data_IF_369273708666
#
_entry.id   IF_369273708666
#
_cell.length_a   1.000
_cell.length_b   1.000
_cell.length_c   1.000
_cell.angle_alpha   90.00
_cell.angle_beta   90.00
_cell.angle_gamma   90.00
#
_symmetry.space_group_name_H-M   'P 1'
#
loop_
_entity.id
_entity.type
_entity.pdbx_description
1 polymer ?
#
# COMPACT_ATOMS: atom_id res chain seq x y z
N UNK A 1 8.82 -18.39 -3.25
CA UNK A 1 8.79 -16.76 -4.11
C UNK A 1 6.86 -17.35 -3.91
N UNK A 2 6.53 -16.12 -3.31
CA UNK A 2 5.36 -15.44 -3.78
C UNK A 2 4.56 -15.42 -5.26
N UNK A 3 3.67 -16.02 -5.86
CA UNK A 3 3.74 -16.05 -7.27
C UNK A 3 2.64 -14.88 -7.09
N UNK A 4 3.01 -13.34 -7.67
CA UNK A 4 1.92 -12.41 -7.87
C UNK A 4 1.57 -12.82 -9.48
N UNK A 5 -0.04 -12.01 -9.72
CA UNK A 5 -0.49 -12.41 -10.56
C UNK A 5 0.03 -11.43 -11.66
N UNK A 6 -0.29 -10.81 -12.69
CA UNK A 6 -0.08 -9.73 -13.42
C UNK A 6 -1.05 -8.40 -12.89
N UNK A 7 -1.99 -8.84 -12.72
CA UNK A 7 -2.95 -7.38 -12.40
C UNK A 7 -2.59 -7.29 -10.70
N UNK A 8 -2.28 -7.85 -9.93
CA UNK A 8 -1.68 -7.84 -8.55
C UNK A 8 -0.76 -6.80 -8.93
N UNK A 9 0.33 -7.38 -9.81
CA UNK A 9 1.98 -6.42 -9.77
C UNK A 9 1.66 -4.78 -10.44
N UNK A 10 0.54 -4.53 -11.24
CA UNK A 10 0.11 -3.43 -11.62
C UNK A 10 -1.03 -2.59 -10.63
N UNK A 11 -1.49 -3.43 -9.58
CA UNK A 11 -2.15 -2.59 -8.30
C UNK A 11 -1.13 -2.33 -7.18
N UNK A 12 -0.07 -2.69 -7.26
CA UNK A 12 1.15 -2.71 -6.69
C UNK A 12 2.13 -1.71 -7.01
N UNK A 13 2.48 -1.72 -8.08
CA UNK A 13 2.83 -0.81 -8.91
C UNK A 13 2.28 1.09 -8.91
N UNK A 14 1.00 1.36 -8.69
CA UNK A 14 0.09 2.47 -8.46
C UNK A 14 0.44 2.59 -7.22
N UNK A 15 -0.34 1.56 -6.76
CA UNK A 15 0.01 2.04 -5.07
C UNK A 15 1.37 2.56 -4.89
N UNK A 16 2.23 1.88 -4.94
CA UNK A 16 3.75 2.05 -4.70
C UNK A 16 4.11 3.66 -5.56
N UNK A 17 3.67 4.03 -6.50
CA UNK A 17 4.08 5.19 -7.17
C UNK A 17 3.70 6.21 -6.21
N UNK A 18 2.20 6.11 -5.88
CA UNK A 18 1.64 7.47 -4.93
C UNK A 18 2.14 7.24 -3.18
N UNK A 19 2.88 5.82 -3.06
CA UNK A 19 3.64 6.17 -1.76
C UNK A 19 5.00 6.81 -1.95
N UNK A 20 5.48 6.51 -3.08
CA UNK A 20 7.08 7.37 -3.65
C UNK A 20 6.80 8.90 -3.97
N UNK A 21 5.61 9.01 -4.45
CA UNK A 21 5.56 10.60 -4.43
C UNK A 21 5.41 11.47 -3.22
N UNK A 22 5.01 10.94 -2.25
CA UNK A 22 4.69 11.02 -0.81
C UNK A 22 5.52 10.37 0.36
N UNK A 23 6.60 10.72 0.32
CA UNK A 23 7.33 9.74 1.13
C UNK A 23 7.41 10.32 2.85
N UNK A 24 6.81 10.85 2.92
CA UNK A 24 6.76 11.28 4.69
C UNK A 24 5.11 11.10 5.30
N UNK A 25 4.37 11.21 4.42
CA UNK A 25 2.78 11.21 4.07
C UNK A 25 2.27 10.23 4.74
N UNK A 26 1.54 9.68 5.53
CA UNK A 26 0.95 7.89 6.17
C UNK A 26 -0.64 8.06 4.98
N UNK A 27 -0.72 6.90 4.59
CA UNK A 27 -1.90 7.08 4.37
C UNK A 27 -2.89 6.05 4.23
N UNK A 28 -4.09 6.17 4.86
CA UNK A 28 -5.09 5.14 5.07
C UNK A 28 -5.64 3.69 4.06
N UNK A 29 -6.12 2.76 4.04
CA UNK A 29 -6.42 2.01 2.90
C UNK A 29 -7.57 2.79 2.42
N UNK A 30 -8.33 3.72 2.82
CA UNK A 30 -9.56 4.58 2.37
C UNK A 30 -9.48 5.51 1.53
N UNK A 31 -8.12 6.73 2.13
CA UNK A 31 -7.24 6.84 1.22
C UNK A 31 -6.74 6.61 -0.04
N UNK A 32 -6.00 5.68 0.07
CA UNK A 32 -5.66 4.63 -0.88
C UNK A 32 -6.32 4.68 -2.10
N UNK A 33 -7.68 3.98 -1.08
CA UNK A 33 -8.76 3.90 -2.25
C UNK A 33 -9.24 4.84 -2.81
N UNK A 34 -9.48 6.44 -2.33
CA UNK A 34 -9.90 7.48 -2.88
C UNK A 34 -9.30 7.95 -4.15
N UNK A 35 -7.40 8.16 -3.94
CA UNK A 35 -6.58 8.13 -4.66
C UNK A 35 -6.54 7.79 -5.64
N UNK A 36 -6.85 6.11 -5.71
CA UNK A 36 -5.95 5.18 -6.70
C UNK A 36 -7.52 4.72 -7.63
N UNK A 37 -8.75 5.36 -6.75
CA UNK A 37 -10.18 4.30 -7.95
C UNK A 37 -10.40 3.08 -7.61
N UNK A 38 -9.14 2.62 -6.66
CA UNK A 38 -9.47 1.09 -6.36
C UNK A 38 -10.64 0.54 -5.19
N UNK A 39 -10.71 -0.18 -5.34
CA UNK A 39 -12.21 -0.73 -4.15
C UNK A 39 -10.88 -1.17 -3.03
N UNK A 40 -11.37 -0.98 -1.77
CA UNK A 40 -10.75 -0.94 -0.72
C UNK A 40 -10.03 -2.41 -0.80
N UNK A 41 -10.62 -3.94 -1.13
CA UNK A 41 -10.22 -5.25 -0.75
C UNK A 41 -9.12 -5.27 -1.88
N UNK A 42 -8.85 -4.71 -2.90
CA UNK A 42 -7.73 -4.36 -3.60
C UNK A 42 -6.44 -4.09 -3.22
N UNK A 43 -7.01 -2.66 -2.86
CA UNK A 43 -5.54 -2.02 -2.10
C UNK A 43 -5.57 -2.84 -0.86
N UNK A 44 -6.08 -3.30 0.37
CA UNK A 44 -5.51 -4.10 1.13
C UNK A 44 -4.86 -5.42 0.38
N UNK A 45 -5.46 -6.01 -0.58
CA UNK A 45 -4.86 -7.17 -0.71
C UNK A 45 -3.16 -6.94 -1.25
N UNK A 46 -3.02 -5.75 -2.16
CA UNK A 46 -1.95 -5.22 -2.93
C UNK A 46 -0.85 -4.99 -2.03
N UNK A 47 -1.33 -3.92 -1.01
CA UNK A 47 -0.34 -3.94 0.61
C UNK A 47 -0.26 -4.93 1.34
N UNK A 48 -0.95 -5.46 1.21
CA UNK A 48 -0.51 -6.92 1.89
C UNK A 48 0.84 -7.82 0.86
N UNK A 49 0.77 -7.49 -0.34
CA UNK A 49 1.56 -7.76 -0.96
C UNK A 49 3.17 -7.38 -0.67
N UNK A 50 3.02 -6.08 -1.26
CA UNK A 50 4.22 -4.99 -0.58
C UNK A 50 4.85 -5.06 0.58
N UNK A 51 4.50 -5.53 1.35
CA UNK A 51 4.34 -5.70 2.69
C UNK A 51 5.51 -7.19 2.75
N UNK A 52 5.01 -7.92 2.18
CA UNK A 52 5.22 -9.00 2.18
C UNK A 52 6.33 -9.35 0.93
N UNK A 53 7.04 -8.31 0.15
CA UNK A 53 8.18 -7.85 -0.52
C UNK A 53 8.91 -6.90 -0.03
N UNK A 54 8.79 -6.17 1.68
CA UNK A 54 9.55 -5.50 2.19
C UNK A 54 9.46 -4.07 1.60
N UNK A 55 8.33 -3.75 0.68
CA UNK A 55 8.22 -2.36 -0.04
C UNK A 55 7.48 -1.25 0.81
N UNK A 56 6.70 -1.57 1.95
CA UNK A 56 6.35 -0.73 2.93
C UNK A 56 6.44 -0.81 3.79
N UNK A 57 6.17 -0.02 5.02
CA UNK A 57 5.98 -0.05 6.64
C UNK A 57 4.57 0.27 7.28
N UNK A 58 4.01 -0.81 7.28
CA UNK A 58 2.61 -0.61 8.01
C UNK A 58 3.09 -0.09 9.76
N UNK A 59 2.11 1.08 10.18
CA UNK A 59 2.14 1.54 11.27
C UNK A 59 0.28 1.38 11.60
N UNK A 60 0.74 1.06 13.29
CA UNK A 60 -0.74 1.23 13.77
C UNK A 60 -0.77 2.31 14.52
N UNK A 61 -1.59 3.07 14.68
CA UNK A 61 -2.07 4.37 15.56
C UNK A 61 -2.32 3.59 16.65
N UNK A 62 -2.52 4.88 17.78
CA UNK A 62 -3.14 4.67 19.22
C UNK A 62 -4.83 4.07 19.47
N UNK A 63 -4.94 4.19 17.63
CA UNK A 63 -6.72 3.89 17.83
C UNK A 63 -6.76 2.76 17.00
N UNK A 64 -6.42 2.04 16.54
CA UNK A 64 -6.17 0.58 15.63
C UNK A 64 -6.10 1.02 14.27
N UNK A 65 -5.97 2.71 14.20
CA UNK A 65 -6.00 2.73 12.69
C UNK A 65 -4.91 2.11 11.84
N UNK A 66 -4.69 1.50 10.76
CA UNK A 66 -3.27 1.22 9.93
C UNK A 66 -3.73 2.04 9.34
N UNK A 67 -2.07 3.03 9.39
CA UNK A 67 -1.55 3.32 7.80
C UNK A 67 -0.20 2.88 7.88
N UNK A 68 -0.23 3.40 6.14
CA UNK A 68 0.92 2.84 5.60
C UNK A 68 1.90 3.88 4.91
N UNK A 69 3.46 3.62 4.92
CA UNK A 69 4.28 4.25 4.46
C UNK A 69 5.24 3.42 3.58
N UNK A 70 6.09 4.31 2.60
CA UNK A 70 7.30 3.55 1.89
C UNK A 70 8.06 3.07 3.23
N UNK A 71 9.11 2.45 2.56
CA UNK A 71 10.62 2.01 3.11
C UNK A 71 11.32 3.33 2.83
N UNK A 72 12.00 4.09 3.84
CA UNK A 72 12.97 4.74 3.33
C UNK A 72 13.84 3.80 2.69
N UNK A 73 14.66 4.41 1.60
CA UNK A 73 15.73 3.93 1.39
C UNK A 73 16.92 4.18 2.12
#
# INVERSE_FOLDING_TARGET
MVKISNKVNKDMKIISKLLKGNPTQTFTIKDISEFTGMNVYKVRYALFMLEKCQKIKQYENKKGARKYLRFSA
#
